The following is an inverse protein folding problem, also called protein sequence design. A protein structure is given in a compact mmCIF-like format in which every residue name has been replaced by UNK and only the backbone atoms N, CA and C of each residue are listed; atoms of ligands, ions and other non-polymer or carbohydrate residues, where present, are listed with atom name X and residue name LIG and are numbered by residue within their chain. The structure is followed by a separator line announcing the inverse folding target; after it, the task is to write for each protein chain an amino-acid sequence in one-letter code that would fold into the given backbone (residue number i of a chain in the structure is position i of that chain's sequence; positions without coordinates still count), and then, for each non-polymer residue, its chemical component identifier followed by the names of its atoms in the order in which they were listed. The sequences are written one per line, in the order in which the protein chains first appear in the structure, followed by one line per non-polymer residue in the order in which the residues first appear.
data_IF_623209988776
#
_entry.id   IF_623209988776
#
_cell.length_a   1.000
_cell.length_b   1.000
_cell.length_c   1.000
_cell.angle_alpha   90.00
_cell.angle_beta   90.00
_cell.angle_gamma   90.00
#
_symmetry.space_group_name_H-M   'P 1'
#
loop_
_entity.id
_entity.type
_entity.pdbx_description
1 polymer ?
#
# COMPACT_ATOMS: atom_id res chain seq x y z
N UNK A 1 3.03 13.99 9.37
CA UNK A 1 4.49 14.00 9.21
C UNK A 1 5.57 13.87 8.34
N UNK A 2 5.38 12.79 7.27
CA UNK A 2 6.31 12.65 6.36
C UNK A 2 6.28 14.50 5.23
N UNK A 3 5.33 14.73 5.10
CA UNK A 3 5.02 15.82 4.04
C UNK A 3 6.02 17.20 4.82
N UNK A 4 6.30 16.87 6.00
CA UNK A 4 6.63 18.18 6.79
C UNK A 4 8.25 17.85 6.70
N UNK A 5 8.68 16.37 6.53
CA UNK A 5 10.50 16.12 6.31
C UNK A 5 10.75 15.86 4.91
N UNK A 6 9.39 15.56 4.01
CA UNK A 6 9.42 16.06 2.33
C UNK A 6 9.78 17.99 2.21
N UNK A 7 9.00 18.90 3.09
CA UNK A 7 8.86 20.23 2.96
C UNK A 7 10.63 20.16 3.18
N UNK A 8 11.02 19.77 4.50
CA UNK A 8 12.51 20.37 4.94
C UNK A 8 13.62 19.81 4.03
N UNK A 9 13.19 18.66 3.65
CA UNK A 9 14.73 18.30 2.47
C UNK A 9 14.39 18.80 1.19
N UNK A 10 13.50 19.42 0.88
CA UNK A 10 13.22 20.41 -0.59
C UNK A 10 14.08 21.69 -0.14
N UNK A 11 13.33 22.27 1.00
CA UNK A 11 14.08 23.78 1.51
C UNK A 11 15.33 23.77 1.52
N UNK A 12 15.80 22.99 1.98
CA UNK A 12 17.66 22.49 2.14
C UNK A 12 18.16 21.55 1.13
N UNK A 13 17.76 21.60 -0.02
CA UNK A 13 18.26 21.04 -0.93
C UNK A 13 18.92 20.02 -1.49
N UNK A 14 18.53 18.94 -0.26
CA UNK A 14 18.96 17.84 0.04
C UNK A 14 18.23 16.91 -1.03
N UNK A 15 18.61 16.53 -2.09
CA UNK A 15 18.58 16.16 -3.46
C UNK A 15 18.60 15.05 -3.50
N UNK A 16 19.09 13.53 -2.70
CA UNK A 16 19.20 12.24 -2.54
C UNK A 16 17.82 11.98 -1.40
N UNK A 17 17.51 12.81 -0.33
CA UNK A 17 17.10 12.71 0.78
C UNK A 17 15.12 12.80 0.10
N UNK A 18 15.32 14.00 -0.73
CA UNK A 18 14.33 14.40 -1.33
C UNK A 18 13.57 13.38 -2.37
N UNK A 19 14.48 12.46 -3.31
CA UNK A 19 14.38 11.79 -3.86
C UNK A 19 13.85 10.22 -3.45
N UNK A 20 14.53 9.52 -2.16
CA UNK A 20 13.86 8.88 -1.13
C UNK A 20 12.69 8.91 -0.51
N UNK A 21 12.02 10.58 -0.48
CA UNK A 21 10.94 10.64 0.61
C UNK A 21 9.72 10.76 -0.65
N UNK A 22 9.95 10.88 -2.36
CA UNK A 22 8.70 11.19 -3.22
C UNK A 22 8.84 9.74 -3.56
N UNK A 23 10.14 8.63 -3.44
CA UNK A 23 9.55 7.42 -3.33
C UNK A 23 8.60 6.83 -2.21
N UNK A 24 9.25 7.31 -1.27
CA UNK A 24 8.57 6.39 -0.05
C UNK A 24 6.95 7.19 -0.01
N UNK A 25 6.98 8.13 -0.42
CA UNK A 25 4.86 8.98 0.26
C UNK A 25 4.39 7.93 -1.77
N UNK A 26 4.88 7.82 -2.64
CA UNK A 26 4.38 6.95 -3.91
C UNK A 26 3.69 5.76 -3.20
N UNK A 27 5.14 5.23 -2.57
CA UNK A 27 4.97 3.94 -1.86
C UNK A 27 3.48 3.92 -0.78
N UNK A 28 3.85 4.76 0.11
CA UNK A 28 2.66 5.00 0.78
C UNK A 28 1.25 5.16 0.51
N UNK A 29 0.99 5.63 -0.39
CA UNK A 29 -0.40 6.36 -1.32
C UNK A 29 -0.59 5.10 -1.96
N UNK A 30 0.18 3.72 -2.30
CA UNK A 30 -0.04 2.30 -2.92
C UNK A 30 -0.83 1.63 -1.84
N UNK A 31 0.21 1.26 -0.97
CA UNK A 31 -0.21 0.99 0.33
C UNK A 31 -2.01 1.19 0.95
N UNK A 32 -1.98 2.34 1.26
CA UNK A 32 -3.33 2.78 1.47
C UNK A 32 -4.44 2.50 0.52
N UNK A 33 -3.65 2.54 -0.31
CA UNK A 33 -5.19 1.66 -1.61
C UNK A 33 -5.42 0.62 -1.40
N UNK A 34 -4.14 -0.41 -1.64
CA UNK A 34 -4.23 -1.59 -0.88
C UNK A 34 -5.49 -1.76 0.20
N UNK A 35 -5.02 -1.37 1.30
CA UNK A 35 -5.97 -1.35 2.61
C UNK A 35 -7.18 -0.90 2.43
N UNK A 36 -7.28 0.05 1.92
CA UNK A 36 -8.81 0.86 1.86
C UNK A 36 -9.18 -0.03 0.69
N UNK A 37 -8.90 -1.08 -0.40
CA UNK A 37 -9.32 -2.02 -1.06
C UNK A 37 -9.82 -3.32 0.07
N UNK A 38 -9.19 -3.48 0.84
CA UNK A 38 -9.26 -4.67 1.91
C UNK A 38 -9.97 -4.33 2.63
N UNK A 39 -10.51 -3.38 3.49
CA UNK A 39 -11.37 -2.52 4.07
C UNK A 39 -13.06 -2.75 3.55
N UNK A 40 -12.89 -2.49 1.79
CA UNK A 40 -14.13 -2.42 1.15
C UNK A 40 -14.29 -3.61 1.02
N UNK A 41 -13.32 -4.46 1.16
CA UNK A 41 -14.27 -6.08 1.06
C UNK A 41 -14.59 -6.53 2.43
N UNK A 42 -14.23 -6.02 3.46
CA UNK A 42 -15.09 -6.52 4.43
C UNK A 42 -15.93 -5.99 4.94
N UNK A 43 -16.47 -4.88 3.92
CA UNK A 43 -17.95 -3.92 4.38
C UNK A 43 -18.75 -4.52 3.32
N UNK A 44 -18.56 -5.21 2.51
CA UNK A 44 -19.42 -6.02 1.05
C UNK A 44 -19.39 -7.36 1.91
N UNK A 45 -18.65 -8.43 2.16
CA UNK A 45 -18.61 -9.39 2.31
C UNK A 45 -19.26 -9.77 3.88
N UNK A 46 -18.90 -8.82 4.94
CA UNK A 46 -19.19 -8.91 6.52
C UNK A 46 -17.54 -9.35 6.93
N UNK A 47 -17.96 -9.75 8.70
CA UNK A 47 -17.00 -10.05 9.28
C UNK A 47 -17.34 -11.63 9.84
N UNK A 48 -18.03 -12.11 9.50
CA UNK A 48 -18.17 -13.73 9.81
C UNK A 48 -17.18 -14.86 9.59
N UNK A 49 -17.05 -16.06 9.87
CA UNK A 49 -16.22 -16.79 9.83
C UNK A 49 -16.41 -17.10 8.21
N UNK A 50 -17.30 -17.68 7.38
CA UNK A 50 -17.61 -17.71 6.13
C UNK A 50 -16.82 -16.41 5.55
N UNK A 51 -17.09 -14.88 5.45
CA UNK A 51 -16.21 -13.87 4.92
C UNK A 51 -15.36 -14.11 5.38
N UNK A 52 -14.13 -13.78 6.55
CA UNK A 52 -13.30 -13.85 6.50
C UNK A 52 -12.28 -15.16 6.12
N UNK A 53 -12.77 -16.25 5.74
CA UNK A 53 -12.30 -17.59 5.10
C UNK A 53 -12.23 -16.65 3.56
N UNK A 54 -13.25 -16.77 2.62
CA UNK A 54 -13.77 -15.72 1.20
C UNK A 54 -12.64 -14.71 1.58
N UNK A 55 -12.10 -13.38 2.10
CA UNK A 55 -11.44 -12.70 2.01
C UNK A 55 -10.20 -13.17 2.25
N UNK A 56 -9.76 -14.28 2.98
CA UNK A 56 -8.32 -14.78 3.21
C UNK A 56 -7.57 -15.61 1.80
N UNK A 57 -8.98 -15.93 0.92
CA UNK A 57 -8.43 -16.99 -0.19
C UNK A 57 -8.30 -16.04 -1.70
N UNK A 58 -9.05 -14.42 -1.28
CA UNK A 58 -8.67 -13.80 -2.34
C UNK A 58 -7.74 -12.64 -1.83
N UNK A 59 -7.27 -12.76 -0.44
CA UNK A 59 -5.89 -12.24 -0.67
C UNK A 59 -4.68 -12.60 -1.29
N UNK A 60 -4.70 -14.22 -0.70
CA UNK A 60 -3.76 -15.58 -1.22
C UNK A 60 -3.47 -15.31 -2.81
N UNK A 61 -4.67 -15.35 -3.22
CA UNK A 61 -4.54 -15.28 -4.86
C UNK A 61 -3.75 -14.06 -5.62
N UNK A 62 -3.83 -12.68 -4.88
CA UNK A 62 -3.60 -11.49 -5.26
C UNK A 62 -1.96 -11.75 -4.97
N UNK A 63 -1.68 -12.41 -3.68
CA UNK A 63 -0.27 -12.01 -4.01
C UNK A 63 0.59 -13.26 -4.82
N UNK A 64 -0.25 -14.13 -5.14
CA UNK A 64 0.85 -15.15 -6.19
C UNK A 64 0.48 -14.15 -7.31
N UNK A 65 -0.54 -13.70 -7.88
CA UNK A 65 -0.55 -12.66 -9.44
C UNK A 65 0.58 -11.59 -9.12
N UNK A 66 0.86 -10.76 -7.68
CA UNK A 66 2.17 -9.77 -7.88
C UNK A 66 3.74 -10.25 -7.29
N UNK A 67 3.33 -12.00 -7.21
CA UNK A 67 4.94 -12.73 -7.42
C UNK A 67 5.16 -13.32 -8.45
N UNK A 68 4.13 -13.27 -9.27
CA UNK A 68 4.40 -13.85 -10.88
C UNK A 68 4.49 -12.37 -12.20
N UNK A 69 4.24 -11.00 -11.82
CA UNK A 69 4.77 -10.35 -12.21
C UNK A 69 5.82 -9.59 -11.74
N UNK A 70 6.49 -9.90 -10.71
CA UNK A 70 7.77 -9.08 -10.26
C UNK A 70 9.22 -10.55 -11.01
N UNK A 71 9.21 -11.47 -11.80
CA UNK A 71 9.38 -12.80 -12.05
C UNK A 71 9.49 -12.33 -13.64
N UNK A 72 8.59 -11.95 -14.13
CA UNK A 72 9.25 -11.44 -15.50
C UNK A 72 9.76 -9.98 -15.91
#
# INVERSE_FOLDING_TARGET
AIHKMVEIAQKDKDYPTSAFLEWFVNEQVQEETKFETLIKKFELIGRDKIAINTIDKILAASVESTASNNAA
#
